data_IF_871412315922
#
_entry.id   IF_871412315922
#
_cell.length_a   1.000
_cell.length_b   1.000
_cell.length_c   1.000
_cell.angle_alpha   90.00
_cell.angle_beta   90.00
_cell.angle_gamma   90.00
#
_symmetry.space_group_name_H-M   'P 1'
#
loop_
_entity.id
_entity.type
_entity.pdbx_description
1 polymer ?
#
# COMPACT_ATOMS: atom_id res chain seq x y z
N UNK A 1 13.43 15.88 -3.54
CA UNK A 1 13.65 14.37 -3.55
C UNK A 1 13.66 14.01 -5.02
N UNK A 2 14.87 13.11 -4.98
CA UNK A 2 15.12 12.42 -6.68
C UNK A 2 14.61 11.84 -7.31
N UNK A 3 14.20 11.95 -8.53
CA UNK A 3 13.26 10.78 -9.22
C UNK A 3 14.12 9.45 -9.41
N UNK A 4 13.81 8.05 -9.65
CA UNK A 4 14.38 7.44 -9.83
C UNK A 4 15.68 7.33 -10.58
N UNK A 5 15.02 8.09 -12.01
CA UNK A 5 16.15 8.50 -13.25
C UNK A 5 17.49 9.18 -12.14
N UNK A 6 16.68 9.86 -12.09
CA UNK A 6 18.05 11.27 -11.14
C UNK A 6 18.90 10.32 -9.93
N UNK A 7 18.84 9.62 -9.04
CA UNK A 7 19.21 8.67 -8.51
C UNK A 7 20.06 7.70 -8.93
N UNK A 8 19.18 7.01 -10.16
CA UNK A 8 20.26 6.18 -10.79
C UNK A 8 21.46 6.55 -11.44
N UNK A 9 20.83 7.83 -12.25
CA UNK A 9 22.09 9.00 -13.16
C UNK A 9 23.24 9.08 -11.84
N UNK A 10 22.70 9.61 -10.83
CA UNK A 10 24.07 10.10 -9.60
C UNK A 10 24.90 9.07 -9.33
N UNK A 11 23.99 7.74 -9.00
CA UNK A 11 25.16 6.34 -8.88
C UNK A 11 26.08 5.79 -9.88
N UNK A 12 25.30 5.96 -10.60
CA UNK A 12 26.62 6.22 -12.14
C UNK A 12 27.58 6.88 -12.16
N UNK A 13 27.27 8.01 -11.97
CA UNK A 13 28.43 8.82 -12.11
C UNK A 13 29.03 9.05 -10.48
N UNK A 14 28.63 8.41 -9.46
CA UNK A 14 29.64 8.04 -8.25
C UNK A 14 30.38 6.79 -8.63
N UNK A 15 30.28 5.97 -9.92
CA UNK A 15 30.59 4.73 -10.32
C UNK A 15 30.59 3.07 -10.29
N UNK A 16 29.08 3.40 -9.45
CA UNK A 16 28.25 2.14 -8.80
C UNK A 16 28.06 1.39 -10.90
N UNK A 17 28.26 0.46 -10.58
CA UNK A 17 28.29 -0.85 -11.35
C UNK A 17 27.13 -2.00 -10.98
N UNK A 18 26.54 -1.57 -9.57
CA UNK A 18 25.63 -3.05 -9.65
C UNK A 18 24.88 -1.92 -8.51
N UNK A 19 23.66 -2.06 -8.45
CA UNK A 19 22.30 -1.18 -8.20
C UNK A 19 21.20 -2.33 -7.45
N UNK A 20 20.91 -2.28 -6.25
CA UNK A 20 19.30 -2.77 -6.25
C UNK A 20 18.43 -1.57 -5.44
N UNK A 21 17.27 -1.38 -6.32
CA UNK A 21 15.88 -0.42 -6.35
C UNK A 21 15.07 -1.36 -5.11
N UNK A 22 14.95 -0.64 -4.29
CA UNK A 22 13.78 -0.97 -3.38
C UNK A 22 12.59 -0.17 -3.87
N UNK A 23 11.40 -0.92 -4.48
CA UNK A 23 9.96 -0.54 -4.21
C UNK A 23 9.48 -0.29 -3.71
N UNK A 24 8.66 0.81 -3.12
CA UNK A 24 7.71 1.01 -1.78
C UNK A 24 6.31 0.98 -1.81
N UNK A 25 6.10 0.54 -3.47
CA UNK A 25 4.87 0.38 -3.83
C UNK A 25 4.02 -0.54 -2.90
N UNK A 26 2.56 -1.02 -2.78
CA UNK A 26 2.14 -1.75 -2.05
C UNK A 26 2.06 -2.55 -2.99
N UNK A 27 1.27 -2.32 -4.32
CA UNK A 27 1.21 -3.50 -5.52
C UNK A 27 2.09 -3.41 -6.64
N UNK A 28 2.43 -4.18 -7.44
CA UNK A 28 2.85 -3.81 -8.83
C UNK A 28 1.96 -3.55 -9.87
N UNK A 29 1.93 -2.20 -9.62
CA UNK A 29 1.17 -1.38 -10.49
C UNK A 29 1.74 -0.36 -11.58
N UNK A 30 1.30 0.32 -12.34
CA UNK A 30 2.16 0.98 -13.33
C UNK A 30 3.31 2.06 -13.28
N UNK A 31 3.48 2.93 -12.02
CA UNK A 31 4.66 3.40 -11.33
C UNK A 31 5.47 2.16 -10.98
N UNK A 32 5.34 1.14 -10.89
CA UNK A 32 6.09 -0.15 -10.15
C UNK A 32 6.73 -0.71 -11.75
N UNK A 33 6.12 -0.91 -13.10
CA UNK A 33 6.44 -1.07 -14.41
C UNK A 33 7.41 0.07 -15.12
N UNK A 34 7.14 1.18 -14.90
CA UNK A 34 7.47 2.39 -15.19
C UNK A 34 9.12 2.67 -14.93
N UNK A 35 9.00 1.64 -13.20
CA UNK A 35 10.87 1.96 -12.76
C UNK A 35 11.29 0.74 -13.35
N UNK A 36 10.93 -0.24 -13.51
CA UNK A 36 11.54 -1.24 -13.99
C UNK A 36 11.61 -1.28 -15.38
N UNK A 37 11.16 -0.40 -16.28
CA UNK A 37 11.88 -0.32 -17.42
C UNK A 37 12.67 0.43 -17.75
N UNK A 38 12.59 2.03 -16.49
CA UNK A 38 13.91 2.81 -16.76
C UNK A 38 15.34 2.13 -16.42
N UNK A 39 15.15 0.94 -15.37
CA UNK A 39 16.34 0.73 -14.44
C UNK A 39 16.92 -0.38 -15.83
N UNK A 40 16.32 -1.08 -16.74
CA UNK A 40 16.75 -1.74 -17.63
C UNK A 40 16.96 -1.07 -18.34
N UNK A 41 16.85 0.19 -18.66
CA UNK A 41 17.56 1.50 -19.88
C UNK A 41 18.90 1.78 -19.08
N UNK A 42 18.85 2.07 -18.02
CA UNK A 42 20.22 2.30 -17.29
C UNK A 42 21.40 1.53 -17.03
N UNK A 43 20.51 -0.48 -17.26
CA UNK A 43 21.86 -1.29 -17.71
C UNK A 43 22.00 -1.37 -19.23
N UNK A 44 21.51 -0.52 -19.94
CA UNK A 44 21.72 -0.78 -21.20
C UNK A 44 22.54 0.39 -21.78
N UNK A 45 22.88 1.38 -20.58
CA UNK A 45 24.33 2.32 -21.39
C UNK A 45 25.16 2.20 -21.69
N UNK A 46 26.09 2.59 -22.59
CA UNK A 46 27.13 2.58 -22.55
C UNK A 46 28.08 3.44 -21.53
N UNK A 47 28.56 2.40 -20.85
CA UNK A 47 29.74 3.09 -19.38
C UNK A 47 28.93 3.47 -18.45
N UNK A 48 27.35 2.66 -18.11
CA UNK A 48 26.53 3.34 -17.77
C UNK A 48 26.52 2.07 -16.38
N UNK A 49 25.45 1.86 -15.39
CA UNK A 49 25.53 0.68 -14.39
C UNK A 49 25.32 -0.71 -15.55
N UNK A 50 26.31 -1.95 -14.67
CA UNK A 50 25.83 -3.13 -15.58
C UNK A 50 25.08 -4.05 -15.00
N UNK A 51 24.32 -3.65 -13.74
CA UNK A 51 22.97 -4.67 -12.98
C UNK A 51 22.66 -3.43 -12.24
N UNK A 52 20.76 -3.25 -12.99
CA UNK A 52 20.12 -3.08 -12.08
C UNK A 52 18.65 -3.98 -11.91
N UNK A 53 18.36 -3.75 -10.29
CA UNK A 53 17.64 -4.90 -9.56
C UNK A 53 16.17 -4.21 -9.23
N UNK A 54 15.19 -4.30 -9.54
CA UNK A 54 14.46 -3.67 -8.95
C UNK A 54 13.53 -4.40 -8.06
N UNK A 55 13.48 -4.24 -6.95
CA UNK A 55 12.47 -5.60 -5.61
C UNK A 55 11.19 -5.28 -5.84
N UNK A 56 10.58 -6.33 -5.59
CA UNK A 56 8.90 -6.55 -5.28
C UNK A 56 8.48 -4.93 -4.67
N UNK A 57 7.52 -4.99 -4.65
CA UNK A 57 6.71 -4.20 -4.07
C UNK A 57 6.10 -5.20 -2.71
N UNK A 58 4.95 -4.09 -1.88
CA UNK A 58 4.55 -5.15 -0.61
C UNK A 58 4.27 -6.44 -1.04
N UNK A 59 2.89 -6.57 -2.10
CA UNK A 59 1.63 -7.46 -2.18
C UNK A 59 2.00 -8.29 -3.88
N UNK A 60 2.74 -9.02 -3.96
CA UNK A 60 3.35 -10.24 -4.66
C UNK A 60 2.79 -10.88 -4.75
N UNK A 61 2.41 -11.92 -3.44
CA UNK A 61 2.02 -13.23 -3.63
C UNK A 61 0.82 -13.52 -2.31
N UNK A 62 0.34 -14.53 -2.21
CA UNK A 62 -0.71 -15.18 -1.37
C UNK A 62 -0.01 -15.18 0.15
N UNK A 63 1.18 -15.22 -0.06
CA UNK A 63 1.68 -15.13 1.22
C UNK A 63 1.87 -13.46 2.20
N UNK A 64 2.39 -13.05 0.98
CA UNK A 64 3.10 -11.70 1.33
C UNK A 64 1.43 -10.62 2.10
N UNK A 65 0.28 -11.15 1.02
CA UNK A 65 -1.09 -10.14 1.37
C UNK A 65 -1.30 -10.90 2.85
N UNK A 66 -1.07 -12.27 3.27
CA UNK A 66 -1.51 -12.27 4.55
C UNK A 66 -0.52 -12.38 5.38
N UNK A 67 0.56 -12.24 5.37
CA UNK A 67 1.56 -11.64 6.28
C UNK A 67 0.98 -9.96 6.35
N UNK A 68 1.01 -9.45 5.46
CA UNK A 68 0.71 -8.01 5.43
C UNK A 68 -0.96 -7.45 6.36
N UNK A 69 -1.88 -8.57 6.08
CA UNK A 69 -3.03 -8.40 7.30
C UNK A 69 -2.92 -8.98 8.60
N UNK A 70 -1.78 -10.09 8.78
CA UNK A 70 -1.75 -9.95 10.04
C UNK A 70 -0.75 -8.85 10.72
N UNK A 71 0.09 -8.31 9.83
CA UNK A 71 0.62 -7.34 10.23
C UNK A 71 -0.31 -5.76 10.74
N UNK A 72 -0.90 -5.66 9.73
CA UNK A 72 -2.18 -4.33 10.32
C UNK A 72 -2.98 -5.14 11.51
N UNK A 73 -3.41 -6.24 11.80
CA UNK A 73 -4.41 -6.92 12.95
C UNK A 73 -3.37 -6.89 14.06
N UNK A 74 -2.29 -6.70 14.32
CA UNK A 74 -1.24 -7.12 15.62
C UNK A 74 -0.83 -5.89 15.67
N UNK A 75 -0.10 -5.07 14.85
CA UNK A 75 0.58 -3.44 14.96
C UNK A 75 -0.28 -2.34 13.99
N UNK A 76 -1.39 -2.11 14.10
CA UNK A 76 -1.86 -1.15 13.18
C UNK A 76 -3.06 -1.22 14.19
N UNK A 77 -3.90 -2.27 14.41
CA UNK A 77 -5.48 -1.82 14.48
C UNK A 77 -5.17 -1.46 15.99
N UNK A 78 -6.36 -0.11 16.34
CA UNK A 78 -6.17 0.43 17.98
C UNK A 78 -6.13 -1.30 18.86
N UNK A 79 -6.03 -1.15 19.90
CA UNK A 79 -6.11 -2.12 20.65
C UNK A 79 -7.53 -2.27 21.64
N UNK A 80 -8.07 -0.47 21.29
CA UNK A 80 -9.48 -0.95 21.87
C UNK A 80 -10.41 -1.32 20.94
N UNK A 81 -10.09 -1.62 19.48
CA UNK A 81 -10.99 -1.79 18.62
C UNK A 81 -12.00 -2.82 19.60
N UNK A 82 -13.35 -2.78 19.14
CA UNK A 82 -14.33 -4.28 19.88
C UNK A 82 -14.50 -4.61 18.21
N UNK A 83 -15.11 -6.00 18.46
CA UNK A 83 -15.07 -6.92 17.38
C UNK A 83 -16.29 -7.14 16.65
N UNK A 84 -17.19 -5.82 16.97
CA UNK A 84 -18.34 -5.32 16.59
C UNK A 84 -18.04 -4.32 15.49
N UNK A 85 -16.82 -3.68 15.59
CA UNK A 85 -16.27 -2.14 14.84
C UNK A 85 -15.57 -2.61 13.63
N UNK A 86 -16.15 -1.74 12.91
CA UNK A 86 -15.07 -2.27 11.52
C UNK A 86 -13.89 -1.40 11.29
N UNK A 87 -12.61 -2.25 10.19
CA UNK A 87 -11.61 -2.03 9.74
C UNK A 87 -11.96 -1.20 8.41
N UNK A 88 -11.56 -0.39 8.16
CA UNK A 88 -11.42 -0.34 6.69
C UNK A 88 -9.94 0.47 6.27
N UNK A 89 -9.34 -0.45 5.20
CA UNK A 89 -8.31 -0.27 4.75
C UNK A 89 -8.59 0.60 3.33
N UNK A 90 -7.41 1.68 3.35
CA UNK A 90 -7.77 2.65 2.10
C UNK A 90 -6.13 2.56 1.62
N UNK A 91 -6.75 1.67 0.38
CA UNK A 91 -5.34 1.92 -0.89
C UNK A 91 -5.57 2.77 -1.62
N UNK A 92 -4.58 2.75 -2.24
CA UNK A 92 -4.83 4.14 -3.51
C UNK A 92 -5.39 3.38 -4.54
N UNK A 93 -5.43 2.34 -5.06
CA UNK A 93 -5.67 2.00 -6.15
C UNK A 93 -5.25 2.23 -7.57
N UNK A 94 -5.94 1.86 -8.54
CA UNK A 94 -5.09 1.72 -10.08
C UNK A 94 -5.90 1.48 -11.34
N UNK A 95 -5.74 2.30 -12.29
CA UNK A 95 -6.12 2.16 -13.48
C UNK A 95 -5.32 0.54 -14.35
N UNK A 96 -4.63 -0.07 -13.54
CA UNK A 96 -4.06 -0.91 -14.11
C UNK A 96 -4.39 -2.13 -13.38
N UNK A 97 -4.26 -3.47 -14.49
CA UNK A 97 -4.84 -4.42 -14.28
C UNK A 97 -4.33 -4.96 -12.88
N UNK A 98 -3.19 -4.96 -12.04
CA UNK A 98 -2.98 -5.30 -10.61
C UNK A 98 -3.97 -4.46 -9.91
N UNK A 99 -4.88 -4.11 -9.61
CA UNK A 99 -6.02 -3.32 -8.95
C UNK A 99 -6.59 -4.59 -8.46
N UNK A 100 -6.75 -5.53 -8.96
CA UNK A 100 -7.26 -6.69 -8.82
C UNK A 100 -6.54 -7.27 -7.78
N UNK A 101 -5.44 -6.80 -7.35
CA UNK A 101 -4.85 -7.61 -5.70
C UNK A 101 -5.53 -6.71 -4.78
N UNK A 102 -6.26 -6.12 -4.26
CA UNK A 102 -7.16 -5.13 -3.52
C UNK A 102 -8.15 -5.89 -3.50
N UNK A 103 -9.08 -6.83 -4.49
CA UNK A 103 -10.09 -7.42 -4.54
C UNK A 103 -9.94 -8.69 -3.67
N UNK A 104 -8.38 -9.28 -3.91
CA UNK A 104 -7.70 -10.61 -3.59
C UNK A 104 -7.75 -10.49 -1.88
N UNK A 105 -7.03 -9.07 -1.89
CA UNK A 105 -6.73 -8.84 -0.46
C UNK A 105 -7.88 -8.47 0.51
N UNK A 106 -9.41 -7.63 0.03
CA UNK A 106 -10.53 -7.86 1.04
C UNK A 106 -10.66 -9.27 1.21
N UNK A 107 -11.41 -9.97 0.09
CA UNK A 107 -10.92 -11.51 0.24
C UNK A 107 -10.39 -12.22 1.45
N UNK A 108 -9.29 -11.81 1.32
CA UNK A 108 -8.33 -12.74 2.54
C UNK A 108 -8.61 -11.81 3.90
N UNK A 109 -9.02 -10.43 3.82
CA UNK A 109 -8.83 -9.42 5.16
C UNK A 109 -10.67 -10.20 5.52
N UNK A 110 -11.52 -10.55 4.99
CA UNK A 110 -13.19 -10.90 5.32
C UNK A 110 -12.69 -12.53 5.87
N UNK A 111 -11.78 -13.52 5.60
CA UNK A 111 -11.45 -14.62 5.66
C UNK A 111 -11.17 -14.64 7.54
N UNK A 112 -10.05 -13.62 7.70
CA UNK A 112 -9.32 -13.56 8.69
C UNK A 112 -10.36 -12.32 9.88
N UNK A 113 -10.95 -11.67 9.43
CA UNK A 113 -12.02 -10.57 10.40
C UNK A 113 -13.37 -10.00 9.43
N UNK A 114 -14.45 -10.54 9.87
CA UNK A 114 -16.03 -10.41 8.95
C UNK A 114 -15.62 -8.67 8.96
N UNK A 115 -15.51 -8.58 9.96
CA UNK A 115 -15.46 -6.33 9.61
C UNK A 115 -13.92 -5.89 9.24
N UNK A 116 -13.41 -6.61 8.63
CA UNK A 116 -12.26 -6.43 8.07
C UNK A 116 -12.79 -5.95 6.46
N UNK A 117 -12.24 -4.83 6.44
CA UNK A 117 -12.75 -4.45 4.93
C UNK A 117 -10.86 -3.65 4.22
N UNK A 118 -11.12 -3.70 2.70
CA UNK A 118 -10.14 -2.99 1.64
C UNK A 118 -11.03 -2.07 0.70
N UNK A 119 -11.22 -0.71 0.61
CA UNK A 119 -11.56 0.16 -0.51
C UNK A 119 -10.26 0.80 -1.19
N UNK A 120 -10.44 1.28 -2.05
CA UNK A 120 -9.52 2.11 -3.01
C UNK A 120 -10.09 3.20 -3.19
N UNK A 121 -9.27 4.71 -3.58
CA UNK A 121 -9.62 5.82 -3.89
C UNK A 121 -9.73 5.73 -5.27
N UNK A 122 -8.91 5.24 -6.41
CA UNK A 122 -9.20 5.35 -7.49
C UNK A 122 -9.44 4.18 -8.02
N UNK A 123 -10.03 2.75 -7.25
CA UNK A 123 -10.33 1.59 -8.05
C UNK A 123 -11.30 0.88 -7.53
N UNK A 124 -10.89 -0.57 -7.14
CA UNK A 124 -12.01 -1.55 -6.84
C UNK A 124 -11.60 -2.62 -5.59
N UNK A 125 -12.36 -2.87 -4.49
CA UNK A 125 -13.49 -2.14 -4.36
C UNK A 125 -13.37 -0.93 -3.78
N UNK A 126 -14.36 -0.21 -4.48
CA UNK A 126 -14.85 1.10 -3.93
C UNK A 126 -15.25 1.68 -2.95
N UNK A 127 -14.72 2.52 -1.96
CA UNK A 127 -15.37 2.95 -0.61
C UNK A 127 -17.34 2.97 -0.51
N UNK A 128 -17.68 3.22 -1.62
CA UNK A 128 -18.93 3.35 -1.90
C UNK A 128 -19.71 2.20 -1.24
N UNK A 129 -19.37 1.23 -2.11
CA UNK A 129 -19.36 -0.43 -1.67
C UNK A 129 -19.40 -0.91 -0.12
N UNK A 130 -17.78 -0.55 0.15
CA UNK A 130 -17.80 -1.08 1.47
C UNK A 130 -18.76 -0.08 2.40
N UNK A 131 -19.28 1.21 2.56
CA UNK A 131 -19.80 1.55 3.26
C UNK A 131 -20.95 1.48 3.03
N UNK A 132 -21.96 0.72 1.73
CA UNK A 132 -23.30 0.41 2.01
C UNK A 132 -23.18 -1.22 2.93
N UNK A 133 -21.91 -2.21 2.64
CA UNK A 133 -22.11 -3.13 3.36
C UNK A 133 -21.66 -2.92 5.02
N UNK A 134 -20.96 -1.59 5.37
CA UNK A 134 -21.35 -1.48 6.71
C UNK A 134 -22.77 -1.21 7.33
N UNK A 135 -23.22 0.04 6.49
CA UNK A 135 -24.69 0.78 6.66
C UNK A 135 -25.29 -0.96 6.84
N UNK A 136 -25.58 -1.95 5.98
CA UNK A 136 -26.14 -3.35 6.17
C UNK A 136 -25.76 -4.26 7.09
N UNK A 137 -24.70 -3.82 7.59
CA UNK A 137 -24.41 -4.52 8.77
C UNK A 137 -24.49 -3.88 10.55
N UNK A 138 -25.09 -2.69 10.55
CA UNK A 138 -25.07 -1.79 11.56
C UNK A 138 -23.83 -1.21 11.85
N UNK A 139 -22.64 -1.50 11.44
CA UNK A 139 -21.52 -1.17 12.20
C UNK A 139 -22.05 0.62 12.79
N UNK A 140 -21.63 0.42 13.74
CA UNK A 140 -21.61 2.01 14.55
C UNK A 140 -20.27 2.72 14.60
N UNK A 141 -19.02 1.89 14.14
CA UNK A 141 -18.09 2.62 14.22
C UNK A 141 -16.86 1.72 13.20
N UNK A 142 -15.78 2.65 12.82
CA UNK A 142 -14.80 2.49 11.50
C UNK A 142 -13.63 3.40 12.12
N UNK A 143 -12.54 1.86 12.07
CA UNK A 143 -11.47 2.25 12.13
C UNK A 143 -11.16 2.78 10.33
N UNK A 144 -10.43 3.43 10.28
CA UNK A 144 -9.83 3.83 9.03
C UNK A 144 -8.54 4.28 8.83
N UNK A 145 -7.70 3.19 8.09
CA UNK A 145 -6.52 2.90 7.76
C UNK A 145 -5.79 3.13 6.74
N UNK A 146 -4.80 3.95 6.34
CA UNK A 146 -4.51 3.96 5.04
C UNK A 146 -3.56 2.77 4.54
N UNK A 147 -3.62 1.88 4.23
CA UNK A 147 -2.49 1.28 3.23
C UNK A 147 -2.14 1.18 2.33
N UNK A 148 -0.90 2.11 2.78
CA UNK A 148 -0.07 3.21 1.55
C UNK A 148 0.86 3.33 2.62
N UNK A 149 2.21 3.47 2.19
CA UNK A 149 3.62 3.95 2.35
C UNK A 149 3.59 4.93 3.71
N UNK A 150 2.85 6.20 3.42
CA UNK A 150 2.74 7.51 3.98
C UNK A 150 1.61 7.47 3.90
N UNK A 151 1.23 8.31 5.20
CA UNK A 151 0.19 8.99 5.40
C UNK A 151 -0.20 10.24 4.93
N UNK A 152 0.24 10.59 3.61
CA UNK A 152 -0.10 11.58 2.52
C UNK A 152 -1.20 12.06 2.33
N UNK A 153 -1.40 12.61 1.30
CA UNK A 153 -2.36 13.44 0.89
C UNK A 153 -4.00 12.64 1.30
N UNK A 154 -3.76 11.78 -0.03
CA UNK A 154 -5.33 10.55 0.68
C UNK A 154 -5.54 10.51 1.77
N UNK A 155 -4.57 10.42 2.35
CA UNK A 155 -4.92 9.76 4.02
C UNK A 155 -5.15 11.49 4.74
N UNK A 156 -5.10 12.44 4.32
CA UNK A 156 -4.97 13.24 4.85
C UNK A 156 -6.79 14.43 4.46
N UNK A 157 -6.41 14.47 3.18
CA UNK A 157 -7.83 14.94 3.01
C UNK A 157 -9.12 13.62 1.93
N UNK A 158 -8.74 12.63 1.74
CA UNK A 158 -9.29 11.87 0.74
C UNK A 158 -10.34 10.75 1.88
N UNK A 159 -9.62 10.30 3.25
CA UNK A 159 -9.85 9.50 4.33
C UNK A 159 -10.03 10.23 5.46
N UNK A 160 -9.71 11.13 6.39
CA UNK A 160 -9.88 11.78 7.26
C UNK A 160 -9.79 13.33 6.97
N UNK A 161 -10.36 13.87 5.62
CA UNK A 161 -10.68 15.49 5.41
C UNK A 161 -11.99 15.36 5.93
N UNK A 162 -12.48 17.05 5.83
CA UNK A 162 -13.74 17.56 6.52
C UNK A 162 -14.58 17.90 5.28
N UNK A 163 -14.01 17.69 4.19
CA UNK A 163 -14.87 17.35 2.65
C UNK A 163 -15.81 17.18 2.83
N UNK A 164 -17.12 17.03 2.19
CA UNK A 164 -18.14 15.87 2.08
C UNK A 164 -17.98 14.76 1.51
N UNK A 165 -16.74 14.21 0.36
CA UNK A 165 -16.25 12.87 -0.31
C UNK A 165 -15.33 12.51 0.72
N UNK A 166 -15.16 13.27 1.36
CA UNK A 166 -13.93 12.38 2.32
C UNK A 166 -14.67 11.16 2.77
N UNK A 167 -13.68 9.89 3.16
CA UNK A 167 -14.34 8.79 4.00
C UNK A 167 -14.74 8.90 5.23
N UNK A 168 -14.44 10.06 5.90
CA UNK A 168 -14.77 10.20 7.44
C UNK A 168 -16.62 11.11 7.36
N UNK A 169 -16.38 11.71 6.19
CA UNK A 169 -17.44 12.67 6.40
C UNK A 169 -18.85 11.76 6.05
N UNK A 170 -18.23 11.08 5.14
CA UNK A 170 -19.11 9.90 4.30
C UNK A 170 -20.00 8.90 5.08
N UNK A 171 -18.57 8.35 6.02
CA UNK A 171 -19.55 7.61 7.29
C UNK A 171 -20.30 8.15 8.57
N UNK A 172 -19.92 9.35 8.77
CA UNK A 172 -20.56 10.91 9.31
C UNK A 172 -22.38 10.93 9.18
N UNK A 173 -22.09 10.82 7.95
CA UNK A 173 -23.82 11.19 6.82
C UNK A 173 -24.52 10.02 6.92
N UNK A 174 -24.07 8.34 7.45
CA UNK A 174 -24.85 7.83 7.55
C UNK A 174 -25.02 6.83 9.19
N UNK A 175 -24.36 7.82 10.06
CA UNK A 175 -24.14 7.55 11.34
C UNK A 175 -23.25 6.56 12.08
N UNK A 176 -22.09 7.06 10.66
CA UNK A 176 -20.83 5.67 11.68
C UNK A 176 -20.21 6.61 12.10
N UNK A 177 -19.60 6.31 13.55
CA UNK A 177 -18.44 7.31 13.97
C UNK A 177 -17.21 6.30 13.39
N UNK A 178 -16.31 7.27 12.77
CA UNK A 178 -14.58 6.90 12.28
C UNK A 178 -13.92 7.59 12.89
N UNK A 179 -12.76 6.34 13.20
CA UNK A 179 -11.31 6.81 14.21
C UNK A 179 -10.19 6.55 12.99
N UNK A 180 -9.84 7.69 12.33
CA UNK A 180 -8.62 7.58 11.29
C UNK A 180 -7.29 7.38 12.09
N UNK A 181 -6.61 6.45 11.51
CA UNK A 181 -5.48 6.23 12.08
C UNK A 181 -4.33 7.06 11.20
N UNK A 182 -3.52 7.97 11.42
CA UNK A 182 -2.77 8.70 10.27
C UNK A 182 -1.51 7.93 10.60
N UNK A 183 -1.17 6.71 10.18
CA UNK A 183 0.27 6.46 10.30
C UNK A 183 -0.05 5.64 8.88
N UNK A 184 1.53 5.86 8.09
CA UNK A 184 1.52 5.05 7.36
C UNK A 184 2.51 4.02 7.47
N UNK A 185 2.41 2.59 6.88
CA UNK A 185 3.03 1.78 6.66
C UNK A 185 4.19 1.04 6.92
N UNK A 186 5.23 2.20 6.47
CA UNK A 186 6.40 2.20 6.66
C UNK A 186 6.72 2.96 8.52
N UNK A 187 6.08 2.99 9.06
CA UNK A 187 5.84 3.84 10.21
C UNK A 187 5.95 2.58 11.37
N UNK A 188 5.93 1.43 10.94
CA UNK A 188 5.70 0.14 11.61
C UNK A 188 6.86 -1.71 10.97
N UNK A 189 7.39 -1.54 11.57
CA UNK A 189 8.72 -2.39 11.94
C UNK A 189 8.54 -3.75 10.63
N UNK A 190 7.17 -4.36 11.15
CA UNK A 190 6.67 -5.45 10.42
C UNK A 190 6.78 -5.15 9.30
N UNK A 191 5.81 -4.25 8.13
CA UNK A 191 5.89 -4.04 7.42
C UNK A 191 7.33 -3.24 6.68
N UNK A 192 8.34 -2.76 7.11
CA UNK A 192 9.63 -2.51 6.89
C UNK A 192 10.42 -3.23 6.84
N UNK A 193 10.05 -4.72 7.61
CA UNK A 193 10.90 -5.99 7.38
C UNK A 193 10.60 -6.80 6.07
N UNK A 194 8.63 -6.15 5.47
CA UNK A 194 8.78 -7.54 4.95
C UNK A 194 9.91 -6.29 3.00
N UNK A 195 9.50 -5.14 3.40
CA UNK A 195 10.56 -4.36 2.27
C UNK A 195 11.95 -4.87 1.99
N UNK A 196 12.32 -4.92 3.53
CA UNK A 196 14.13 -5.34 3.76
C UNK A 196 14.15 -6.54 3.23
N UNK A 197 13.38 -7.56 3.31
CA UNK A 197 13.18 -8.77 2.69
C UNK A 197 13.37 -8.71 1.23
N UNK A 198 12.34 -8.11 0.31
CA UNK A 198 12.34 -8.31 -0.96
C UNK A 198 13.88 -7.55 -1.08
N UNK A 199 14.13 -6.54 -0.46
CA UNK A 199 15.60 -5.84 -0.85
C UNK A 199 16.58 -6.71 -0.93
N UNK A 200 16.52 -7.66 -0.03
CA UNK A 200 18.17 -8.48 0.43
C UNK A 200 17.83 -9.59 -0.75
N UNK A 201 16.70 -9.99 -0.81
CA UNK A 201 15.78 -11.17 -2.21
C UNK A 201 16.54 -10.41 -3.27
N UNK A 202 16.28 -9.38 -4.12
CA UNK A 202 16.82 -8.38 -4.82
C UNK A 202 18.19 -8.63 -4.90
N UNK A 203 18.93 -8.00 -3.55
CA UNK A 203 20.81 -7.60 -3.68
C UNK A 203 21.23 -9.33 -3.99
N UNK A 204 20.44 -10.34 -3.62
CA UNK A 204 21.31 -11.54 -4.11
C UNK A 204 21.06 -12.46 -5.16
N UNK A 205 20.31 -11.75 -5.91
CA UNK A 205 20.37 -11.78 -7.78
C UNK A 205 21.62 -10.42 -8.31
N UNK A 206 22.10 -9.96 -7.85
CA UNK A 206 23.34 -8.83 -7.68
C UNK A 206 24.58 -9.95 -8.10
N UNK A 207 24.97 -10.06 -9.47
CA UNK A 207 26.05 -11.02 -9.44
C UNK A 207 27.94 -10.50 -9.91
#
# INVERSE_FOLDING_TARGET
IDSPEMALSRLMDEGYTKVAVQSLHMIPGAEFHEINVNARLFAQMAGGIDQVIVSWPLLVSDETMEKALQGIMTRVVPKQRQADEAIVLMGHGTHHPSDAIYSALMYKAQKMDANLFVGTVEGSPSFEEIKEVLVRKKIRKAYLIPFMTVAGDHAMNDMAGNEPDSWKSQLASVGIESGPVMKGLAEFDAFVGMWIANLKTAMAHLK
#
